data_IF_934418412061
#
_entry.id   IF_934418412061
#
_cell.length_a   1.000
_cell.length_b   1.000
_cell.length_c   1.000
_cell.angle_alpha   90.00
_cell.angle_beta   90.00
_cell.angle_gamma   90.00
#
_symmetry.space_group_name_H-M   'P 1'
#
loop_
_entity.id
_entity.type
_entity.pdbx_description
1 polymer ?
#
# COMPACT_ATOMS: atom_id res chain seq x y z
N UNK A 1 -12.40 -3.03 -20.47
CA UNK A 1 -12.24 -3.61 -18.96
C UNK A 1 -12.31 -2.39 -17.84
N UNK A 2 -13.42 -2.42 -17.05
CA UNK A 2 -13.89 -1.44 -16.16
C UNK A 2 -12.50 -1.27 -15.13
N UNK A 3 -12.30 -0.08 -14.86
CA UNK A 3 -11.43 0.39 -14.02
C UNK A 3 -11.69 0.50 -12.79
N UNK A 4 -11.02 0.40 -12.16
CA UNK A 4 -11.44 0.44 -10.48
C UNK A 4 -11.22 1.73 -10.24
N UNK A 5 -11.64 2.53 -9.51
CA UNK A 5 -12.12 4.06 -9.89
C UNK A 5 -11.00 4.71 -8.59
N UNK A 6 -10.08 5.80 -9.11
CA UNK A 6 -9.02 5.93 -8.65
C UNK A 6 -9.04 6.05 -7.13
N UNK A 7 -10.17 6.52 -7.14
CA UNK A 7 -10.45 6.62 -5.15
C UNK A 7 -12.35 6.06 -4.70
N UNK A 8 -12.41 5.93 -3.54
CA UNK A 8 -13.28 5.51 -2.89
C UNK A 8 -13.82 6.07 -1.81
N UNK A 9 -15.02 6.88 -1.53
CA UNK A 9 -15.09 7.88 -0.74
C UNK A 9 -16.55 7.57 -0.08
N UNK A 10 -16.14 7.49 0.78
CA UNK A 10 -17.44 7.46 2.37
C UNK A 10 -17.45 9.02 3.01
N UNK A 11 -18.70 9.27 3.77
CA UNK A 11 -18.74 10.32 4.69
C UNK A 11 -17.74 10.60 5.85
N UNK A 12 -16.94 9.75 5.48
CA UNK A 12 -15.70 9.83 6.94
C UNK A 12 -14.35 9.29 6.27
N UNK A 13 -14.31 8.06 5.17
CA UNK A 13 -13.34 8.13 4.63
C UNK A 13 -13.09 8.14 3.42
N UNK A 14 -12.19 8.45 3.35
CA UNK A 14 -11.03 8.36 2.02
C UNK A 14 -10.03 7.78 1.77
N UNK A 15 -10.63 6.52 0.98
CA UNK A 15 -9.77 5.29 0.05
C UNK A 15 -8.88 5.81 -1.33
N UNK A 16 -8.07 5.67 -1.48
CA UNK A 16 -7.28 6.11 -2.42
C UNK A 16 -5.74 5.57 -2.86
N UNK A 17 -4.89 5.50 -3.87
CA UNK A 17 -3.59 5.01 -3.73
C UNK A 17 -2.69 5.89 -2.62
N UNK A 18 -1.88 5.67 -2.33
CA UNK A 18 -0.46 5.94 -1.23
C UNK A 18 -0.30 6.84 -1.96
N UNK A 19 0.34 8.14 -1.09
CA UNK A 19 0.89 9.21 -1.87
C UNK A 19 2.33 8.75 -1.19
N UNK A 20 3.19 9.71 -1.69
CA UNK A 20 4.59 9.38 -1.21
C UNK A 20 4.68 10.33 0.09
N UNK A 21 4.36 11.58 0.17
CA UNK A 21 4.53 12.08 1.56
C UNK A 21 3.90 11.21 2.70
N UNK A 22 3.09 9.92 2.26
CA UNK A 22 2.26 9.31 3.24
C UNK A 22 3.40 7.59 3.32
N UNK A 23 4.23 7.65 2.90
CA UNK A 23 5.41 6.61 3.03
C UNK A 23 6.12 5.87 4.47
N UNK A 24 6.29 7.01 5.25
CA UNK A 24 7.31 7.48 6.42
C UNK A 24 6.19 6.78 6.65
N UNK A 25 4.47 7.54 7.54
CA UNK A 25 3.89 7.17 8.43
C UNK A 25 3.14 5.76 8.32
N UNK A 26 2.61 5.06 6.82
CA UNK A 26 2.30 3.86 5.88
C UNK A 26 3.45 3.11 6.81
N UNK A 27 5.00 3.06 6.46
CA UNK A 27 5.77 2.46 6.82
C UNK A 27 6.17 2.24 8.51
N UNK A 28 5.90 2.95 9.11
CA UNK A 28 5.50 2.97 10.54
C UNK A 28 4.34 2.06 11.30
N UNK A 29 3.22 1.83 10.00
CA UNK A 29 1.81 1.14 10.77
C UNK A 29 2.43 -0.19 9.86
N UNK A 30 3.18 -0.62 9.32
CA UNK A 30 3.95 -1.68 8.98
C UNK A 30 4.43 -2.57 10.00
N UNK A 31 5.74 -1.62 10.25
CA UNK A 31 6.61 -1.98 11.14
C UNK A 31 6.12 -2.61 12.95
N UNK A 32 4.91 -1.36 13.28
CA UNK A 32 4.31 -1.47 14.41
C UNK A 32 3.20 -2.64 14.29
N UNK A 33 2.81 -3.38 13.35
CA UNK A 33 1.85 -4.17 12.99
C UNK A 33 2.30 -5.28 13.51
N UNK A 34 2.34 -6.44 14.18
CA UNK A 34 2.42 -7.56 14.69
C UNK A 34 2.73 -8.64 13.18
N UNK A 35 1.34 -8.61 12.96
CA UNK A 35 0.43 -9.58 11.90
C UNK A 35 0.73 -9.42 10.39
N UNK A 36 0.89 -8.03 10.04
CA UNK A 36 1.20 -8.21 8.84
C UNK A 36 2.66 -8.90 8.04
N UNK A 37 3.48 -8.88 8.76
CA UNK A 37 4.86 -9.66 8.49
C UNK A 37 4.60 -11.00 8.61
N UNK A 38 3.55 -11.70 9.73
CA UNK A 38 3.76 -12.76 9.83
C UNK A 38 2.59 -13.74 8.40
N UNK A 39 1.82 -12.87 8.26
CA UNK A 39 1.00 -13.13 6.90
C UNK A 39 1.77 -12.89 5.80
N UNK A 40 2.87 -12.77 5.34
CA UNK A 40 3.70 -12.73 4.13
C UNK A 40 4.76 -13.63 4.10
N UNK A 41 4.69 -14.44 5.64
CA UNK A 41 6.20 -15.01 5.66
C UNK A 41 7.45 -14.70 5.70
N UNK A 42 7.24 -13.60 5.38
CA UNK A 42 8.75 -12.60 4.95
C UNK A 42 9.22 -11.98 6.32
N UNK A 43 10.74 -12.19 6.30
CA UNK A 43 11.50 -11.12 7.38
C UNK A 43 11.04 -9.63 7.06
N UNK A 44 11.21 -9.12 8.72
CA UNK A 44 11.11 -7.63 8.61
C UNK A 44 12.06 -6.70 7.34
N UNK A 45 11.45 -6.30 6.25
CA UNK A 45 12.02 -5.28 5.73
C UNK A 45 11.44 -3.66 6.15
N UNK A 46 12.68 -2.98 6.29
CA UNK A 46 12.38 -1.70 6.88
C UNK A 46 12.07 -0.96 5.96
N UNK A 47 12.17 -1.22 4.37
CA UNK A 47 11.52 -0.37 3.23
C UNK A 47 10.84 -0.56 2.53
N UNK A 48 10.05 -2.10 3.06
CA UNK A 48 8.92 -2.45 2.84
C UNK A 48 7.64 -1.64 1.67
N UNK A 49 7.84 -0.19 2.41
CA UNK A 49 6.22 0.18 1.75
C UNK A 49 6.91 1.20 0.85
N UNK A 50 8.29 1.76 0.82
CA UNK A 50 8.76 2.50 -0.49
C UNK A 50 9.40 1.33 -1.38
N UNK A 51 9.67 0.35 -1.41
CA UNK A 51 10.17 -0.72 -2.52
C UNK A 51 8.61 -1.01 -3.27
N UNK A 52 7.12 -1.42 -2.28
CA UNK A 52 6.73 -1.41 -3.25
C UNK A 52 5.72 -0.55 -3.74
N UNK A 53 6.08 0.89 -3.28
CA UNK A 53 5.24 2.21 -4.23
C UNK A 53 6.14 2.15 -5.31
N UNK A 54 7.31 2.03 -5.54
CA UNK A 54 8.96 2.54 -6.09
C UNK A 54 8.71 1.50 -7.23
N UNK A 55 8.94 0.34 -7.18
CA UNK A 55 9.00 -1.46 -7.37
C UNK A 55 7.64 -2.25 -7.48
N UNK A 56 6.61 -2.19 -6.96
CA UNK A 56 5.86 -2.95 -6.79
C UNK A 56 6.16 -4.32 -6.52
N UNK A 57 5.33 -4.73 -5.30
CA UNK A 57 4.96 -6.26 -5.19
C UNK A 57 4.75 -7.49 -6.48
N UNK A 58 5.27 -7.48 -7.31
CA UNK A 58 4.41 -7.46 -8.86
C UNK A 58 4.69 -9.32 -8.97
N UNK A 59 3.45 -10.09 -9.38
CA UNK A 59 3.74 -11.16 -9.83
C UNK A 59 4.77 -11.77 -11.33
N UNK A 60 5.45 -12.59 -11.23
CA UNK A 60 5.82 -12.68 -12.69
C UNK A 60 5.33 -11.86 -13.92
N UNK A 61 6.01 -11.09 -14.43
CA UNK A 61 5.06 -10.53 -16.01
C UNK A 61 4.11 -9.12 -15.41
N UNK A 62 3.70 -8.88 -14.15
CA UNK A 62 3.28 -8.14 -13.55
C UNK A 62 3.71 -6.54 -14.17
N UNK A 63 2.20 -5.67 -14.17
CA UNK A 63 2.65 -4.16 -14.55
C UNK A 63 2.41 -3.29 -13.55
N UNK A 64 3.51 -2.14 -13.06
CA UNK A 64 3.08 -1.71 -11.74
C UNK A 64 2.01 -0.93 -11.44
N UNK A 65 1.74 -0.49 -12.76
CA UNK A 65 0.11 0.34 -13.08
C UNK A 65 -0.96 -0.38 -12.27
N UNK A 66 -0.94 -1.92 -11.99
CA UNK A 66 -1.71 -2.31 -11.89
C UNK A 66 -1.76 -3.24 -10.05
N UNK A 67 -0.88 -2.57 -10.04
CA UNK A 67 -0.57 -3.02 -8.23
C UNK A 67 0.12 -1.81 -7.48
N UNK A 68 -0.69 -1.55 -6.28
CA UNK A 68 -0.92 -0.33 -5.96
C UNK A 68 -1.49 -0.16 -4.32
N UNK A 69 -0.19 0.45 -3.16
CA UNK A 69 -1.12 0.41 -2.20
C UNK A 69 -2.50 1.07 -2.08
N UNK A 70 -3.07 1.13 -1.62
CA UNK A 70 -4.02 1.90 -1.01
C UNK A 70 -4.12 2.18 0.54
N UNK A 71 -4.70 3.63 0.77
CA UNK A 71 -4.39 3.90 1.89
C UNK A 71 -5.84 4.37 2.51
N UNK A 72 -6.48 4.43 3.41
CA UNK A 72 -7.64 4.79 4.28
C UNK A 72 -7.54 5.96 5.17
N UNK A 73 -7.83 7.17 4.34
CA UNK A 73 -7.71 8.27 5.38
C UNK A 73 -9.25 8.79 5.90
N UNK A 74 -9.11 9.65 6.97
CA UNK A 74 -10.22 10.38 7.16
C UNK A 74 -10.42 11.82 6.86
N UNK A 75 -11.53 12.70 6.74
CA UNK A 75 -11.36 13.77 6.50
C UNK A 75 -11.20 14.53 7.70
#
# INVERSE_FOLDING_TARGET
>A
MKQIPAAWNSDRLCMSDLKESEIFDIQSIVDTSSYVQEWDGRDHEPNYVRTCFEKGNLPPGGRLENYRIQTIRTY
#
